data_IF_738302531381
#
_entry.id   IF_738302531381
#
_cell.length_a   1.000
_cell.length_b   1.000
_cell.length_c   1.000
_cell.angle_alpha   90.00
_cell.angle_beta   90.00
_cell.angle_gamma   90.00
#
_symmetry.space_group_name_H-M   'P 1'
#
loop_
_entity.id
_entity.type
_entity.pdbx_description
1 polymer ?
#
# COMPACT_ATOMS: atom_id res chain seq x y z
N UNK A 1 23.03 -7.99 -6.24
CA UNK A 1 22.06 -7.93 -4.58
C UNK A 1 20.20 -8.14 -5.17
N UNK A 2 19.98 -7.30 -5.48
CA UNK A 2 18.54 -7.11 -6.15
C UNK A 2 18.19 -8.77 -6.99
N UNK A 3 19.29 -9.29 -7.08
CA UNK A 3 18.73 -10.73 -8.21
C UNK A 3 18.82 -11.48 -7.09
N UNK A 4 19.91 -11.42 -6.24
CA UNK A 4 19.88 -12.42 -4.96
C UNK A 4 18.79 -12.86 -3.82
N UNK A 5 18.36 -11.11 -3.83
CA UNK A 5 17.00 -10.93 -3.08
C UNK A 5 15.74 -11.08 -3.51
N UNK A 6 15.77 -11.37 -4.61
CA UNK A 6 14.33 -11.54 -5.59
C UNK A 6 13.63 -10.33 -6.09
N UNK A 7 14.53 -8.84 -5.83
CA UNK A 7 13.93 -7.51 -5.86
C UNK A 7 14.27 -6.97 -7.21
N UNK A 8 15.31 -7.55 -8.17
CA UNK A 8 14.94 -7.31 -9.42
C UNK A 8 13.79 -7.18 -10.22
N UNK A 9 12.82 -8.15 -9.63
CA UNK A 9 11.57 -8.54 -10.53
C UNK A 9 10.54 -8.04 -9.63
N UNK A 10 10.88 -8.38 -8.49
CA UNK A 10 9.49 -7.46 -7.70
C UNK A 10 9.31 -5.83 -7.98
N UNK A 11 10.25 -5.32 -7.52
CA UNK A 11 10.77 -3.99 -7.86
C UNK A 11 9.61 -3.58 -9.57
N UNK A 12 9.43 -3.90 -10.19
CA UNK A 12 9.13 -4.14 -11.39
C UNK A 12 9.73 -2.78 -12.12
N UNK A 13 8.66 -1.85 -12.86
CA UNK A 13 9.07 -0.83 -13.57
C UNK A 13 9.75 0.80 -12.71
N UNK A 14 9.87 0.16 -11.11
CA UNK A 14 10.01 1.72 -10.35
C UNK A 14 11.60 0.98 -10.00
N UNK A 15 12.48 0.84 -10.82
CA UNK A 15 14.16 0.56 -10.69
C UNK A 15 14.24 1.23 -11.91
N UNK A 16 15.30 2.29 -11.94
CA UNK A 16 15.96 2.65 -13.27
C UNK A 16 16.81 1.56 -13.34
N UNK A 17 17.04 1.05 -14.81
CA UNK A 17 17.44 -0.19 -15.37
C UNK A 17 18.19 0.10 -16.16
N UNK A 18 19.63 0.10 -16.16
CA UNK A 18 21.10 0.73 -17.03
C UNK A 18 21.76 -0.06 -17.68
N UNK A 19 22.52 -0.25 -18.68
CA UNK A 19 23.53 -1.34 -18.81
C UNK A 19 25.31 -0.77 -18.72
N UNK A 20 26.10 -0.91 -18.60
CA UNK A 20 26.99 -0.58 -18.63
C UNK A 20 27.79 -0.23 -19.80
N UNK A 21 29.58 -0.16 -20.37
CA UNK A 21 29.57 -0.08 -21.27
C UNK A 21 30.30 -1.64 -22.53
N UNK A 22 29.87 -2.56 -21.34
CA UNK A 22 30.45 -3.89 -21.69
C UNK A 22 29.16 -5.09 -21.99
N UNK A 23 27.88 -4.32 -21.24
CA UNK A 23 26.60 -4.60 -21.60
C UNK A 23 25.79 -5.19 -20.50
N UNK A 24 26.64 -5.21 -19.15
CA UNK A 24 26.22 -5.78 -18.06
C UNK A 24 25.14 -4.66 -17.69
N UNK A 25 23.98 -5.56 -17.00
CA UNK A 25 22.74 -4.98 -16.32
C UNK A 25 23.25 -4.51 -14.89
N UNK A 26 22.26 -3.20 -15.11
CA UNK A 26 22.99 -2.24 -13.74
C UNK A 26 21.62 -1.51 -13.11
N UNK A 27 21.00 -1.39 -11.26
CA UNK A 27 19.71 -0.72 -11.29
C UNK A 27 20.53 0.44 -10.15
N UNK A 28 19.88 1.99 -10.21
CA UNK A 28 20.02 2.05 -9.58
C UNK A 28 18.65 1.92 -8.14
N UNK A 29 19.47 2.28 -7.25
CA UNK A 29 18.77 1.97 -5.73
C UNK A 29 17.58 2.59 -5.41
N UNK A 30 16.23 2.14 -5.59
CA UNK A 30 15.15 2.91 -5.29
C UNK A 30 14.79 2.67 -3.37
N UNK A 31 15.75 1.55 -2.72
CA UNK A 31 15.37 1.19 -1.25
C UNK A 31 16.67 0.43 -1.09
N UNK A 32 17.02 0.34 0.26
CA UNK A 32 18.02 -0.21 0.39
C UNK A 32 18.11 -1.43 1.25
N UNK A 33 16.61 -1.56 1.72
CA UNK A 33 16.83 -3.14 2.91
C UNK A 33 17.75 -4.44 2.33
N UNK A 34 17.16 -4.52 1.47
CA UNK A 34 18.01 -5.65 0.91
C UNK A 34 19.58 -5.83 0.63
N UNK A 35 20.18 -4.64 0.22
CA UNK A 35 21.45 -4.57 0.68
C UNK A 35 22.17 -4.63 2.14
N UNK A 36 21.60 -4.09 3.15
CA UNK A 36 21.74 -4.03 4.51
C UNK A 36 21.42 -5.24 4.74
N UNK A 37 20.24 -6.30 4.39
CA UNK A 37 20.28 -7.78 4.86
C UNK A 37 21.38 -8.29 4.60
N UNK A 38 21.70 -8.37 3.37
CA UNK A 38 23.03 -8.90 2.48
C UNK A 38 24.40 -8.62 3.21
N UNK A 39 24.64 -7.20 3.74
CA UNK A 39 25.25 -6.65 4.43
C UNK A 39 25.61 -7.43 6.03
N UNK A 40 24.76 -7.82 6.56
CA UNK A 40 24.65 -7.75 7.64
C UNK A 40 24.66 -9.50 7.93
N UNK A 41 24.67 -10.49 7.07
CA UNK A 41 24.56 -11.40 6.63
C UNK A 41 25.71 -11.86 6.64
N UNK A 42 26.90 -11.00 5.55
CA UNK A 42 28.19 -11.31 5.18
C UNK A 42 29.14 -10.97 6.64
N UNK A 43 28.94 -10.14 7.24
CA UNK A 43 29.31 -9.49 8.47
C UNK A 43 29.34 -9.86 10.10
N UNK A 44 28.10 -10.07 10.31
CA UNK A 44 27.69 -11.10 11.05
C UNK A 44 27.01 -12.42 11.41
N UNK A 45 27.71 -13.43 12.26
CA UNK A 45 27.50 -14.53 12.12
C UNK A 45 27.22 -14.80 13.29
N UNK A 46 27.05 -14.58 14.45
CA UNK A 46 26.36 -14.81 16.04
C UNK A 46 25.01 -14.08 15.88
N UNK A 47 24.48 -14.80 16.44
CA UNK A 47 23.13 -14.05 17.47
C UNK A 47 23.70 -13.01 18.95
N UNK A 48 24.46 -13.22 18.87
CA UNK A 48 25.16 -12.50 20.15
C UNK A 48 25.69 -11.23 19.39
N UNK A 49 25.68 -10.99 18.10
CA UNK A 49 25.90 -9.72 17.55
C UNK A 49 24.43 -8.91 17.92
N UNK A 50 23.41 -9.48 17.64
CA UNK A 50 21.83 -8.75 17.67
C UNK A 50 21.48 -8.45 19.09
N UNK A 51 21.01 -7.06 19.01
CA UNK A 51 20.13 -6.43 18.54
C UNK A 51 20.82 -5.46 17.63
N UNK A 52 21.08 -5.10 16.31
CA UNK A 52 21.55 -4.27 15.48
C UNK A 52 20.74 -3.16 14.70
N UNK A 53 20.94 -2.34 14.84
CA UNK A 53 20.34 -1.46 14.33
C UNK A 53 21.26 -0.35 13.10
N UNK A 54 21.35 -0.20 12.22
CA UNK A 54 22.68 0.56 10.96
C UNK A 54 21.30 1.61 10.59
N UNK A 55 21.99 2.65 9.89
CA UNK A 55 21.45 3.44 9.33
C UNK A 55 22.25 3.78 8.23
N UNK A 56 21.77 4.68 7.37
CA UNK A 56 22.15 5.33 6.51
C UNK A 56 21.66 7.14 5.76
N UNK A 57 22.36 7.78 5.21
CA UNK A 57 21.62 8.66 4.69
C UNK A 57 21.83 9.19 2.95
N UNK A 58 21.51 8.46 2.15
CA UNK A 58 21.81 8.52 1.24
C UNK A 58 20.71 8.44 0.37
N UNK A 59 20.91 9.01 -1.02
CA UNK A 59 20.24 9.47 -2.32
C UNK A 59 19.52 7.95 -3.12
N UNK A 60 18.45 8.16 -3.19
CA UNK A 60 17.41 6.78 -3.92
C UNK A 60 16.95 7.31 -5.31
N UNK A 61 16.74 6.61 -6.04
CA UNK A 61 16.20 6.68 -7.27
C UNK A 61 15.06 5.72 -7.40
N UNK A 62 13.97 6.60 -7.45
CA UNK A 62 12.66 6.26 -8.01
C UNK A 62 12.20 6.53 -9.57
N UNK A 63 12.07 5.17 -10.85
CA UNK A 63 11.31 5.33 -12.06
C UNK A 63 9.84 6.01 -11.95
N UNK A 64 9.55 6.97 -11.42
CA UNK A 64 8.48 7.69 -10.81
C UNK A 64 7.70 8.26 -12.15
N UNK A 65 7.02 7.35 -12.49
CA UNK A 65 6.53 8.09 -13.78
C UNK A 65 5.26 9.35 -14.20
N UNK A 66 4.88 10.12 -12.83
CA UNK A 66 4.68 11.24 -12.97
C UNK A 66 5.03 12.21 -11.42
N UNK A 67 6.54 12.69 -11.75
CA UNK A 67 6.99 13.20 -10.86
C UNK A 67 6.63 15.07 -10.89
N UNK A 68 6.13 14.87 -9.93
CA UNK A 68 5.26 16.63 -9.29
C UNK A 68 5.73 17.13 -7.73
N UNK A 69 4.85 18.45 -8.01
CA UNK A 69 5.29 19.08 -6.49
C UNK A 69 6.61 19.32 -6.18
N UNK A 70 7.01 19.39 -6.90
CA UNK A 70 8.71 20.16 -6.87
C UNK A 70 9.59 18.80 -5.85
N UNK A 71 10.37 19.25 -5.06
CA UNK A 71 11.14 17.82 -3.97
C UNK A 71 10.27 17.24 -3.84
N UNK A 72 9.05 17.28 -3.44
CA UNK A 72 8.36 16.15 -2.95
C UNK A 72 7.96 14.76 -3.44
N UNK A 73 7.87 14.58 -4.74
CA UNK A 73 7.88 13.05 -5.56
C UNK A 73 8.40 13.09 -7.06
N UNK A 74 10.09 13.03 -6.58
CA UNK A 74 10.97 13.37 -7.62
C UNK A 74 11.35 12.20 -8.02
N UNK A 75 12.38 12.00 -8.89
CA UNK A 75 13.01 10.37 -9.36
C UNK A 75 13.99 10.13 -8.73
N UNK A 76 15.15 11.42 -8.17
CA UNK A 76 15.96 11.11 -7.45
C UNK A 76 15.97 11.78 -6.34
N UNK A 77 15.86 11.61 -5.06
CA UNK A 77 15.56 12.09 -3.75
C UNK A 77 16.67 11.56 -2.48
N UNK A 78 17.30 11.96 -1.25
CA UNK A 78 17.84 11.91 -0.64
C UNK A 78 16.83 11.36 0.85
N UNK A 79 17.16 10.18 1.35
CA UNK A 79 16.44 9.59 2.39
C UNK A 79 17.39 9.22 3.06
N UNK A 80 16.59 9.57 4.85
CA UNK A 80 17.74 8.69 5.75
C UNK A 80 16.36 7.17 5.92
N UNK A 81 17.24 6.32 5.49
CA UNK A 81 16.98 4.58 6.19
C UNK A 81 17.45 3.94 7.21
N UNK A 82 16.88 3.28 8.14
CA UNK A 82 17.57 2.88 9.56
C UNK A 82 16.70 1.42 9.02
N UNK A 83 17.51 0.30 9.57
CA UNK A 83 16.88 -1.06 9.46
C UNK A 83 17.53 -1.81 10.97
N UNK A 84 17.00 -2.40 11.01
CA UNK A 84 16.90 -3.48 12.66
C UNK A 84 16.60 -4.68 12.01
N UNK A 85 17.29 -5.66 13.41
CA UNK A 85 17.82 -6.97 12.98
C UNK A 85 17.54 -7.29 14.21
N UNK A 86 16.84 -7.78 14.48
CA UNK A 86 16.70 -8.79 16.18
C UNK A 86 16.74 -10.20 16.01
N UNK A 87 16.69 -10.84 17.50
CA UNK A 87 16.56 -12.19 17.98
C UNK A 87 15.20 -12.80 17.32
N UNK A 88 14.15 -11.78 17.89
CA UNK A 88 13.21 -13.09 18.03
C UNK A 88 12.29 -11.65 17.72
N UNK A 89 10.96 -12.19 17.86
CA UNK A 89 9.20 -11.24 17.53
C UNK A 89 9.22 -10.08 18.56
N UNK A 90 9.82 -10.05 19.96
CA UNK A 90 10.06 -9.13 20.99
C UNK A 90 11.18 -8.08 21.05
N UNK A 91 11.83 -8.45 20.05
CA UNK A 91 13.14 -7.91 19.96
C UNK A 91 12.53 -6.81 18.58
N UNK A 92 11.93 -7.80 17.62
CA UNK A 92 11.81 -6.46 16.71
C UNK A 92 10.37 -5.41 17.06
N UNK A 93 9.87 -6.11 17.96
CA UNK A 93 8.76 -5.33 18.53
C UNK A 93 9.19 -3.72 19.46
N UNK A 94 10.19 -4.05 19.73
CA UNK A 94 10.89 -2.82 20.66
C UNK A 94 11.41 -1.88 19.94
N UNK A 95 12.21 -2.81 18.70
CA UNK A 95 12.89 -1.38 17.42
C UNK A 95 11.87 -1.00 16.74
N UNK A 96 11.01 -1.51 16.45
CA UNK A 96 9.63 -0.84 15.91
C UNK A 96 9.05 0.31 16.59
N UNK A 97 8.90 -0.17 17.84
CA UNK A 97 8.09 0.57 18.70
C UNK A 97 9.26 1.92 19.01
N UNK A 98 10.69 1.84 19.42
CA UNK A 98 11.70 2.86 19.19
C UNK A 98 11.30 3.72 18.37
N UNK A 99 11.69 2.80 17.15
CA UNK A 99 11.65 3.86 15.40
C UNK A 99 10.35 4.73 15.56
N UNK A 100 9.79 4.19 16.23
CA UNK A 100 8.31 5.03 16.33
C UNK A 100 8.17 6.14 17.15
N UNK A 101 8.42 6.22 18.32
CA UNK A 101 9.16 7.10 19.15
C UNK A 101 9.62 8.12 19.04
N UNK A 102 10.80 7.94 17.81
CA UNK A 102 12.14 8.89 17.40
C UNK A 102 11.32 9.24 16.67
N UNK A 103 10.23 8.74 15.28
CA UNK A 103 9.47 9.66 14.13
C UNK A 103 8.35 10.53 15.05
N UNK A 104 7.32 10.11 15.68
CA UNK A 104 7.23 10.74 16.94
C UNK A 104 7.56 12.51 17.33
N UNK A 105 8.88 12.18 18.18
CA UNK A 105 9.78 13.25 18.56
C UNK A 105 10.13 14.32 17.23
N UNK A 106 10.70 13.70 16.38
CA UNK A 106 10.87 14.19 15.20
C UNK A 106 9.91 15.50 14.59
N UNK A 107 8.86 14.54 14.52
CA UNK A 107 7.82 15.43 13.70
C UNK A 107 7.09 16.70 14.38
N UNK A 108 7.24 16.29 16.27
CA UNK A 108 7.14 16.89 17.17
C UNK A 108 7.91 18.58 16.95
N UNK A 109 8.80 18.06 16.89
CA UNK A 109 10.25 19.09 17.27
C UNK A 109 10.18 19.93 15.79
N UNK A 110 9.61 19.41 14.90
CA UNK A 110 9.12 20.51 13.11
C UNK A 110 8.24 20.79 13.48
N UNK A 111 6.90 20.92 14.06
CA UNK A 111 5.82 21.49 14.19
C UNK A 111 5.12 21.24 13.25
N UNK A 112 5.03 20.12 12.79
CA UNK A 112 4.08 19.62 12.04
C UNK A 112 2.61 18.57 12.57
N UNK A 113 1.52 19.35 12.11
CA UNK A 113 0.31 18.80 12.24
C UNK A 113 0.61 17.40 11.96
N UNK A 114 -0.05 16.22 12.24
CA UNK A 114 0.14 14.61 11.63
C UNK A 114 -0.71 14.05 12.31
N UNK A 115 -1.03 12.83 11.71
CA UNK A 115 -1.91 11.61 11.73
C UNK A 115 -0.66 10.05 11.33
N UNK A 116 -0.97 9.49 12.61
CA UNK A 116 -0.18 8.13 12.15
C UNK A 116 -1.07 7.18 11.97
N UNK A 117 -1.29 6.52 10.96
CA UNK A 117 -1.85 5.52 10.03
C UNK A 117 -1.50 4.38 9.58
N UNK A 118 -2.28 2.89 9.87
CA UNK A 118 -1.87 2.05 9.50
C UNK A 118 -2.24 1.77 7.72
N UNK A 119 -0.72 1.47 7.25
CA UNK A 119 -0.78 1.24 6.10
C UNK A 119 -0.16 -0.32 5.38
N UNK A 120 -0.59 -0.27 4.45
CA UNK A 120 0.15 -1.68 3.77
C UNK A 120 1.43 -1.56 2.90
N UNK A 121 2.33 -2.53 3.52
CA UNK A 121 3.85 -2.67 3.36
C UNK A 121 3.90 -3.21 1.72
N UNK A 122 2.97 -3.10 1.13
CA UNK A 122 3.21 -3.61 -0.72
C UNK A 122 4.08 -4.31 -0.82
N UNK A 123 5.22 -4.17 -2.07
CA UNK A 123 5.98 -4.93 -2.39
C UNK A 123 7.25 -5.11 -1.27
N UNK A 124 7.08 -4.16 -0.32
CA UNK A 124 8.39 -4.14 0.40
C UNK A 124 8.03 -5.85 1.43
N UNK A 125 6.67 -6.02 1.80
CA UNK A 125 6.38 -6.76 2.41
C UNK A 125 6.52 -6.60 4.15
N UNK A 126 5.90 -7.65 4.91
CA UNK A 126 5.84 -7.23 6.44
C UNK A 126 4.68 -7.67 6.79
N UNK A 127 4.12 -7.33 8.24
CA UNK A 127 2.69 -7.49 8.93
C UNK A 127 2.50 -6.76 9.48
N UNK A 128 3.27 -5.50 9.63
CA UNK A 128 3.07 -3.92 10.43
C UNK A 128 3.31 -2.63 9.15
N UNK A 129 2.73 -1.91 9.03
CA UNK A 129 3.43 -0.83 8.40
C UNK A 129 2.50 0.51 8.92
N UNK A 130 2.94 1.72 9.34
CA UNK A 130 2.43 3.19 9.90
C UNK A 130 3.39 3.80 8.80
N UNK A 131 2.12 4.58 8.60
CA UNK A 131 2.66 6.26 7.91
C UNK A 131 2.02 7.57 8.55
N UNK A 132 3.11 8.49 8.53
CA UNK A 132 3.17 9.52 9.41
C UNK A 132 2.35 10.49 8.60
N UNK A 133 1.42 10.98 8.01
CA UNK A 133 0.77 11.54 7.52
C UNK A 133 0.56 13.14 8.18
N UNK A 134 1.07 13.89 7.01
CA UNK A 134 0.97 15.70 7.47
C UNK A 134 -0.91 15.69 6.83
N UNK A 135 -1.14 16.49 8.16
CA UNK A 135 -2.22 17.31 7.32
C UNK A 135 -2.85 18.20 6.25
N UNK A 136 -3.30 17.76 5.22
CA UNK A 136 -2.96 19.17 4.12
C UNK A 136 -3.85 18.94 2.86
N UNK A 137 -4.66 20.89 2.85
CA UNK A 137 -5.78 20.53 1.54
C UNK A 137 -5.23 19.96 0.45
N UNK A 138 -3.68 19.78 0.13
CA UNK A 138 -2.88 19.92 -0.83
C UNK A 138 -2.00 18.44 -0.90
N UNK A 139 -2.24 17.56 -0.29
CA UNK A 139 -2.06 16.14 0.22
C UNK A 139 -2.29 15.70 -1.37
N UNK A 140 -1.27 14.13 -1.54
CA UNK A 140 -1.88 12.99 -2.33
C UNK A 140 -2.92 11.75 -1.76
N UNK A 141 -2.47 11.74 -0.54
CA UNK A 141 -3.21 10.34 -0.08
C UNK A 141 -4.22 10.91 1.13
N UNK A 142 -4.77 9.75 0.85
CA UNK A 142 -6.42 10.15 1.86
C UNK A 142 -6.51 9.23 2.60
N UNK A 143 -6.61 9.56 3.75
CA UNK A 143 -6.71 8.29 5.14
C UNK A 143 -8.34 8.87 5.83
N UNK A 144 -8.45 7.89 6.13
CA UNK A 144 -9.53 7.62 7.12
C UNK A 144 -9.48 7.37 8.55
N UNK A 145 -10.68 8.49 9.79
CA UNK A 145 -10.02 8.58 10.77
C UNK A 145 -11.79 8.40 12.00
N UNK A 146 -11.24 7.47 12.67
CA UNK A 146 -12.96 7.73 13.76
C UNK A 146 -12.55 8.27 14.84
N UNK A 147 -13.58 8.82 15.25
CA UNK A 147 -13.73 9.22 16.57
C UNK A 147 -13.23 8.39 17.62
N UNK A 148 -13.02 7.06 17.45
CA UNK A 148 -12.60 6.47 18.69
C UNK A 148 -11.03 6.12 18.35
N UNK A 149 -10.09 6.68 17.45
CA UNK A 149 -8.87 6.70 17.44
C UNK A 149 -8.16 5.84 16.64
N UNK A 150 -9.15 5.46 15.34
CA UNK A 150 -8.81 4.56 14.35
C UNK A 150 -8.39 5.13 13.49
N UNK A 151 -7.20 5.25 12.92
CA UNK A 151 -6.67 5.85 11.62
C UNK A 151 -6.33 4.86 10.79
N UNK A 152 -6.12 5.22 9.05
CA UNK A 152 -6.10 4.31 8.17
C UNK A 152 -5.68 4.80 6.88
N UNK A 153 -4.52 4.29 6.26
CA UNK A 153 -4.84 4.99 4.41
C UNK A 153 -6.10 4.22 3.99
N UNK A 154 -6.78 4.57 2.82
CA UNK A 154 -7.56 4.01 2.48
C UNK A 154 -7.80 2.66 2.30
N UNK A 155 -6.50 2.29 1.34
CA UNK A 155 -5.91 0.91 1.44
C UNK A 155 -5.39 0.44 2.10
N UNK A 156 -5.69 0.29 3.01
CA UNK A 156 -5.62 -0.33 4.49
C UNK A 156 -6.79 -0.40 5.17
N UNK A 157 -7.65 0.42 5.23
CA UNK A 157 -8.67 0.16 5.86
C UNK A 157 -9.71 -0.82 5.68
N UNK A 158 -10.17 -1.22 7.32
CA UNK A 158 -10.89 -3.04 7.38
C UNK A 158 -12.10 -2.37 7.63
N UNK A 159 -13.37 -3.19 7.15
CA UNK A 159 -14.59 -3.06 7.74
C UNK A 159 -14.91 -4.10 8.49
N UNK A 160 -15.87 -4.05 9.34
CA UNK A 160 -16.85 -5.03 9.97
C UNK A 160 -17.45 -5.61 8.33
N UNK A 161 -17.53 -6.98 8.35
CA UNK A 161 -18.24 -7.52 7.15
C UNK A 161 -20.21 -7.47 7.90
N UNK A 162 -21.20 -6.95 7.15
CA UNK A 162 -22.24 -7.11 8.18
C UNK A 162 -22.81 -8.15 8.43
N UNK A 163 -24.08 -8.02 9.03
CA UNK A 163 -24.27 -9.31 9.60
C UNK A 163 -24.87 -9.71 8.18
N UNK A 164 -24.76 -11.28 7.76
CA UNK A 164 -25.80 -12.15 6.90
C UNK A 164 -27.14 -11.45 6.78
N UNK A 165 -27.34 -11.54 5.84
CA UNK A 165 -29.34 -10.86 5.42
C UNK A 165 -29.80 -12.89 5.59
N UNK A 166 -30.73 -13.20 6.32
CA UNK A 166 -31.16 -14.80 6.23
C UNK A 166 -31.74 -14.78 4.41
N UNK A 167 -31.67 -15.99 3.69
CA UNK A 167 -32.25 -15.91 2.62
C UNK A 167 -33.78 -16.60 2.37
N UNK A 168 -34.24 -16.98 3.35
CA UNK A 168 -35.08 -17.97 3.49
C UNK A 168 -36.51 -17.24 3.17
N UNK A 169 -36.63 -16.27 3.04
CA UNK A 169 -37.73 -15.41 2.35
C UNK A 169 -37.67 -14.63 1.11
N UNK A 170 -36.50 -14.86 0.58
CA UNK A 170 -35.67 -13.99 -0.68
C UNK A 170 -36.74 -15.26 -1.86
N UNK A 171 -37.78 -13.76 -2.81
CA UNK A 171 -37.91 -14.72 -3.83
C UNK A 171 -37.05 -15.35 -4.48
N UNK A 172 -37.14 -15.92 -5.43
CA UNK A 172 -36.32 -17.12 -6.26
C UNK A 172 -35.36 -16.12 -7.71
N UNK A 173 -34.14 -15.79 -7.49
CA UNK A 173 -33.62 -14.96 -8.48
C UNK A 173 -34.01 -15.10 -9.92
N UNK A 174 -34.47 -14.15 -10.62
CA UNK A 174 -34.32 -13.91 -11.89
C UNK A 174 -33.39 -13.13 -12.78
N UNK A 175 -33.72 -12.83 -14.40
CA UNK A 175 -33.18 -12.47 -14.75
C UNK A 175 -33.80 -11.46 -15.01
N UNK A 176 -33.56 -10.21 -15.56
CA UNK A 176 -34.33 -8.93 -16.12
C UNK A 176 -33.30 -7.96 -17.24
N UNK A 177 -33.98 -7.54 -18.16
CA UNK A 177 -33.33 -7.06 -19.14
C UNK A 177 -33.02 -5.21 -18.35
N UNK A 178 -32.00 -5.13 -18.85
CA UNK A 178 -31.44 -3.77 -18.25
C UNK A 178 -30.96 -3.17 -19.41
N UNK A 179 -31.65 -2.33 -20.74
CA UNK A 179 -31.47 -1.82 -21.44
C UNK A 179 -30.95 -0.12 -21.05
N UNK A 180 -29.69 0.25 -21.94
CA UNK A 180 -29.09 1.23 -21.91
C UNK A 180 -29.04 1.97 -20.32
N UNK A 181 -28.62 1.12 -19.50
CA UNK A 181 -27.79 1.30 -18.16
C UNK A 181 -26.65 0.87 -17.72
N UNK A 182 -25.69 1.78 -18.48
CA UNK A 182 -24.07 1.42 -18.33
C UNK A 182 -23.20 2.10 -16.94
N UNK A 183 -24.49 2.27 -16.05
CA UNK A 183 -23.92 3.02 -15.30
C UNK A 183 -24.79 2.33 -13.82
N UNK A 184 -24.53 2.78 -12.51
CA UNK A 184 -25.09 2.18 -11.57
C UNK A 184 -26.37 3.26 -10.84
N UNK A 185 -26.18 4.86 -11.46
CA UNK A 185 -26.94 5.64 -11.65
C UNK A 185 -28.05 5.35 -12.25
N UNK A 186 -27.33 5.21 -13.96
CA UNK A 186 -28.78 4.99 -15.11
C UNK A 186 -29.61 3.70 -14.72
N UNK A 187 -28.70 2.84 -13.85
CA UNK A 187 -29.65 1.35 -13.54
C UNK A 187 -30.36 1.73 -12.21
N UNK A 188 -30.24 2.37 -11.42
CA UNK A 188 -31.29 2.62 -10.12
C UNK A 188 -32.28 3.04 -10.91
N UNK A 189 -32.00 4.66 -11.57
CA UNK A 189 -33.05 5.07 -12.31
C UNK A 189 -34.18 4.18 -13.16
N UNK A 190 -33.72 3.69 -13.85
CA UNK A 190 -34.40 1.99 -15.05
C UNK A 190 -35.04 1.30 -13.49
N UNK A 191 -34.69 1.20 -12.45
CA UNK A 191 -35.09 0.14 -11.77
C UNK A 191 -36.42 0.83 -11.00
N UNK A 192 -36.21 1.64 -10.63
CA UNK A 192 -37.28 3.02 -9.83
C UNK A 192 -38.27 3.27 -10.89
N UNK A 193 -38.01 3.25 -12.49
CA UNK A 193 -39.30 3.64 -13.51
C UNK A 193 -40.12 1.86 -13.64
N UNK A 194 -39.50 1.07 -14.23
CA UNK A 194 -39.75 -0.13 -14.63
C UNK A 194 -39.93 -1.10 -13.40
N UNK A 195 -39.04 -1.28 -12.35
CA UNK A 195 -39.69 -2.02 -11.00
C UNK A 195 -39.52 -1.57 -9.68
N UNK A 196 -40.64 -0.54 -9.13
CA UNK A 196 -41.04 0.20 -8.34
C UNK A 196 -40.71 -0.45 -7.25
N UNK A 197 -40.26 -0.66 -6.08
CA UNK A 197 -40.77 -0.79 -4.96
C UNK A 197 -41.93 -0.60 -3.75
N UNK A 198 -42.37 -1.08 -3.31
CA UNK A 198 -43.57 -0.47 -2.61
C UNK A 198 -42.81 0.22 -0.90
N UNK A 199 -42.11 -0.73 -0.43
CA UNK A 199 -41.06 0.23 0.60
C UNK A 199 -40.65 1.19 0.26
N UNK A 200 -39.74 1.34 -0.21
CA UNK A 200 -38.73 2.64 -0.97
C UNK A 200 -38.12 2.66 -2.36
N UNK A 201 -37.80 3.52 -2.56
CA UNK A 201 -36.87 3.54 -4.30
C UNK A 201 -35.78 2.99 -3.74
N UNK A 202 -35.11 2.53 -5.24
CA UNK A 202 -33.90 1.88 -5.66
C UNK A 202 -32.90 2.63 -5.01
N UNK A 203 -31.64 2.24 -4.44
CA UNK A 203 -30.73 2.53 -4.14
C UNK A 203 -29.36 2.18 -4.65
N UNK A 204 -28.41 2.64 -5.15
CA UNK A 204 -27.21 2.25 -5.41
C UNK A 204 -26.37 1.02 -4.81
N UNK A 205 -26.94 1.74 -3.46
CA UNK A 205 -26.55 0.25 -2.46
C UNK A 205 -27.40 -1.07 -2.03
N UNK A 206 -28.46 -1.27 -3.27
CA UNK A 206 -29.50 -1.93 -3.32
C UNK A 206 -28.65 -3.07 -4.74
N UNK A 207 -28.22 -2.93 -5.57
CA UNK A 207 -27.27 -2.81 -6.96
C UNK A 207 -26.06 -3.57 -6.48
N UNK A 208 -25.27 -4.41 -7.03
CA UNK A 208 -23.97 -4.81 -7.35
C UNK A 208 -23.54 -5.02 -8.86
N UNK A 209 -22.40 -4.25 -9.27
CA UNK A 209 -21.76 -4.41 -10.58
C UNK A 209 -21.10 -5.50 -10.33
N UNK A 210 -20.64 -6.05 -10.89
CA UNK A 210 -19.84 -7.47 -11.46
C UNK A 210 -18.69 -6.89 -12.21
N UNK A 211 -17.67 -6.36 -12.15
CA UNK A 211 -16.79 -6.61 -12.81
C UNK A 211 -15.62 -7.32 -13.37
N UNK A 212 -15.72 -8.00 -14.54
CA UNK A 212 -14.77 -9.19 -15.37
C UNK A 212 -13.73 -8.78 -15.32
N UNK A 213 -12.67 -8.89 -14.50
CA UNK A 213 -11.25 -9.08 -14.94
C UNK A 213 -10.34 -9.72 -15.91
N UNK A 214 -10.12 -9.87 -16.89
CA UNK A 214 -8.91 -10.84 -17.04
C UNK A 214 -7.66 -10.54 -16.50
N UNK A 215 -6.75 -11.51 -16.10
CA UNK A 215 -5.73 -11.69 -15.72
C UNK A 215 -4.71 -12.52 -16.81
N UNK A 216 -3.33 -11.36 -16.93
CA UNK A 216 -3.18 -12.11 -18.22
C UNK A 216 -1.73 -11.94 -17.56
N UNK A 217 -1.18 -13.53 -17.68
CA UNK A 217 0.18 -13.89 -17.06
C UNK A 217 1.20 -13.28 -18.11
N UNK A 218 2.42 -13.45 -17.54
CA UNK A 218 3.30 -12.72 -18.22
C UNK A 218 3.62 -13.44 -19.58
N UNK A 219 3.44 -14.84 -19.55
CA UNK A 219 3.11 -16.03 -21.05
C UNK A 219 2.30 -15.95 -21.92
N UNK A 220 1.57 -14.60 -21.49
CA UNK A 220 0.47 -14.18 -22.54
C UNK A 220 -1.25 -14.90 -22.51
N UNK A 221 -0.86 -16.17 -21.06
CA UNK A 221 -2.66 -16.68 -20.91
C UNK A 221 -3.01 -15.71 -20.47
N UNK A 222 -4.45 -15.95 -20.58
CA UNK A 222 -5.13 -14.98 -19.31
C UNK A 222 -6.54 -15.84 -19.13
N UNK A 223 -6.96 -16.01 -17.87
CA UNK A 223 -8.10 -16.63 -16.44
C UNK A 223 -9.00 -15.69 -16.40
#
# INVERSE_FOLDING_TARGET
>A
PYETTGRWTEYGPNVFRLKDRQGKHMGLGPTHEGFFTLLVNDLYSSDKDLPLSLYQIQTKYRDEPRPRAGILRGREFIMKDSYSFDVDDAGLEKSYQAHREAYVRIFERLGFEYVIVHAQSGAMGGSASEEFLAVSDTGEDTFVRSPGGYAANVEAVTTVVPEAIPYDATPAAHAEQTPDTPTIDSLVAYLNEAFPRDDRPWQASDTLKNVLVILRHPDGTGE
#
